data_IF_043874672532
#
_entry.id   IF_043874672532
#
_cell.length_a   1.000
_cell.length_b   1.000
_cell.length_c   1.000
_cell.angle_alpha   90.00
_cell.angle_beta   90.00
_cell.angle_gamma   90.00
#
_symmetry.space_group_name_H-M   'P 1'
#
loop_
_entity.id
_entity.type
_entity.pdbx_description
1 polymer ?
#
# COMPACT_ATOMS: atom_id res chain seq x y z
N UNK A 1 -27.80 2.10 -14.17
CA UNK A 1 -27.78 1.11 -12.49
C UNK A 1 -27.16 -0.07 -12.79
N UNK A 2 -28.42 -1.38 -13.35
CA UNK A 2 -28.38 -2.40 -13.66
C UNK A 2 -26.77 -3.01 -14.93
N UNK A 3 -27.34 -2.06 -15.88
CA UNK A 3 -25.94 -2.33 -16.74
C UNK A 3 -24.73 -1.52 -17.02
N UNK A 4 -24.72 -0.45 -15.61
CA UNK A 4 -23.25 -0.26 -14.84
C UNK A 4 -22.68 -1.22 -14.07
N UNK A 5 -23.34 -2.36 -13.72
CA UNK A 5 -23.31 -3.34 -12.46
C UNK A 5 -22.39 -4.39 -13.30
N UNK A 6 -23.25 -4.52 -14.25
CA UNK A 6 -22.87 -6.05 -15.18
C UNK A 6 -21.62 -5.38 -16.14
N UNK A 7 -21.20 -4.38 -16.57
CA UNK A 7 -19.64 -3.83 -17.06
C UNK A 7 -18.64 -3.85 -15.93
N UNK A 8 -19.01 -3.38 -14.93
CA UNK A 8 -18.41 -3.57 -13.46
C UNK A 8 -17.73 -5.20 -13.20
N UNK A 9 -18.43 -6.10 -13.26
CA UNK A 9 -18.43 -8.01 -13.11
C UNK A 9 -17.33 -8.33 -14.63
N UNK A 10 -17.32 -7.66 -15.52
CA UNK A 10 -16.55 -7.83 -16.75
C UNK A 10 -14.71 -7.39 -16.68
N UNK A 11 -14.47 -7.10 -15.20
CA UNK A 11 -13.51 -6.91 -14.97
C UNK A 11 -12.37 -5.66 -15.57
N UNK A 12 -13.24 -5.24 -16.87
CA UNK A 12 -12.18 -3.82 -16.59
C UNK A 12 -12.74 -3.06 -15.83
N UNK A 13 -11.85 -2.26 -15.05
CA UNK A 13 -10.93 -1.76 -15.49
C UNK A 13 -9.40 -1.41 -14.33
N UNK A 14 -8.84 -0.65 -14.01
CA UNK A 14 -8.08 0.07 -12.98
C UNK A 14 -7.86 1.88 -13.78
N UNK A 15 -7.18 2.70 -12.79
CA UNK A 15 -7.44 4.13 -12.87
C UNK A 15 -6.62 4.32 -13.99
N UNK A 16 -6.33 5.08 -15.45
CA UNK A 16 -5.58 6.34 -16.11
C UNK A 16 -5.64 6.38 -17.19
N UNK A 17 -6.62 7.25 -17.84
CA UNK A 17 -6.74 7.61 -18.98
C UNK A 17 -8.47 8.28 -19.53
N UNK A 18 -8.50 9.02 -20.51
CA UNK A 18 -9.49 9.06 -21.35
C UNK A 18 -10.00 7.84 -21.78
N UNK A 19 -10.63 6.82 -21.61
CA UNK A 19 -10.98 5.38 -22.53
C UNK A 19 -12.31 5.19 -21.47
N UNK A 20 -12.96 4.20 -21.95
CA UNK A 20 -14.12 3.74 -21.15
C UNK A 20 -13.58 3.01 -19.87
N UNK A 21 -13.86 3.57 -18.68
CA UNK A 21 -14.24 3.20 -16.71
C UNK A 21 -15.36 2.06 -16.91
N UNK A 22 -14.89 1.04 -16.28
CA UNK A 22 -15.29 -0.06 -15.75
C UNK A 22 -15.85 0.02 -14.13
N UNK A 23 -15.55 -1.04 -13.61
CA UNK A 23 -15.06 -1.53 -11.83
C UNK A 23 -13.77 -2.10 -12.06
N UNK A 24 -13.54 -3.03 -10.89
CA UNK A 24 -12.46 -3.50 -10.29
C UNK A 24 -13.20 -4.77 -9.43
N UNK A 25 -12.68 -6.13 -9.13
CA UNK A 25 -12.99 -6.63 -8.26
C UNK A 25 -12.66 -6.93 -7.02
N UNK A 26 -11.84 -6.22 -6.73
CA UNK A 26 -10.66 -5.99 -5.45
C UNK A 26 -10.00 -4.76 -5.83
N UNK A 27 -9.75 -3.66 -4.54
CA UNK A 27 -9.10 -2.45 -4.59
C UNK A 27 -8.16 -2.94 -3.44
N UNK A 28 -6.91 -2.98 -3.75
CA UNK A 28 -5.60 -2.97 -3.21
C UNK A 28 -5.21 -1.51 -2.40
N UNK A 29 -5.12 -1.49 -1.19
CA UNK A 29 -5.39 -0.74 -0.52
C UNK A 29 -3.86 -1.11 0.43
N UNK A 30 -2.99 0.58 0.40
CA UNK A 30 -2.17 0.33 1.55
C UNK A 30 -1.62 1.55 2.40
N UNK A 31 -1.32 1.21 3.35
CA UNK A 31 -0.62 2.35 4.75
C UNK A 31 0.80 2.49 4.65
N UNK A 32 1.54 3.37 4.62
CA UNK A 32 2.98 3.30 5.43
C UNK A 32 3.20 4.18 6.44
N UNK A 33 3.32 3.82 7.66
CA UNK A 33 4.06 4.32 8.88
C UNK A 33 5.26 4.26 8.73
N UNK A 34 6.25 5.02 9.02
CA UNK A 34 7.12 5.58 9.57
C UNK A 34 7.84 6.12 10.58
N UNK A 35 8.76 5.53 11.13
CA UNK A 35 9.59 6.00 12.46
C UNK A 35 10.86 6.44 12.43
N UNK A 36 11.57 7.28 12.56
CA UNK A 36 12.92 7.79 11.91
C UNK A 36 13.23 8.02 13.84
N UNK A 37 14.67 7.86 14.29
CA UNK A 37 15.37 8.06 15.38
C UNK A 37 16.59 8.64 15.32
N UNK A 38 17.14 9.27 15.42
CA UNK A 38 18.42 9.67 15.68
C UNK A 38 19.13 9.60 17.07
N UNK A 39 20.07 8.93 17.34
CA UNK A 39 21.39 9.10 18.57
C UNK A 39 22.18 9.46 18.16
N UNK A 40 23.54 9.87 19.14
CA UNK A 40 24.68 10.35 19.34
C UNK A 40 25.33 9.15 19.43
N UNK A 41 24.69 7.99 18.70
CA UNK A 41 25.64 6.59 18.33
C UNK A 41 25.01 5.83 16.83
N UNK A 42 24.43 6.62 16.44
CA UNK A 42 24.11 6.56 14.78
C UNK A 42 22.29 6.79 15.09
N UNK A 43 21.89 6.07 13.83
CA UNK A 43 20.16 6.50 12.93
C UNK A 43 19.53 4.88 12.88
N UNK A 44 18.56 4.54 12.99
CA UNK A 44 17.36 4.11 12.91
C UNK A 44 16.57 4.44 12.21
N UNK A 45 16.10 3.93 10.80
CA UNK A 45 14.84 4.06 10.26
C UNK A 45 13.91 2.85 10.38
N UNK A 46 12.87 3.24 10.85
CA UNK A 46 12.01 1.44 10.59
C UNK A 46 10.87 2.02 10.07
N UNK A 47 10.13 1.49 8.58
CA UNK A 47 9.12 1.47 8.15
C UNK A 47 8.14 0.18 8.06
N UNK A 48 6.80 0.39 8.66
CA UNK A 48 5.52 -0.45 8.47
C UNK A 48 5.01 -0.26 7.12
N UNK A 49 4.91 -0.83 6.07
CA UNK A 49 3.73 -1.07 5.13
C UNK A 49 2.96 -1.97 5.58
N UNK A 50 1.23 -1.17 5.19
CA UNK A 50 0.17 -2.64 5.42
C UNK A 50 -0.27 -2.35 4.53
N UNK A 51 -1.17 -3.73 4.09
CA UNK A 51 -1.74 -4.21 2.72
C UNK A 51 -3.14 -4.55 2.99
N UNK A 52 -3.87 -4.01 2.77
CA UNK A 52 -5.55 -4.74 2.69
C UNK A 52 -6.03 -4.58 1.52
N UNK A 53 -6.61 -6.13 1.31
CA UNK A 53 -7.24 -5.95 -0.13
C UNK A 53 -8.91 -5.97 0.39
N UNK A 54 -9.71 -4.80 -0.47
CA UNK A 54 -11.04 -4.91 -0.03
C UNK A 54 -11.98 -4.97 -1.11
N UNK A 55 -13.17 -5.97 -1.35
CA UNK A 55 -14.28 -6.65 -2.24
C UNK A 55 -14.83 -5.11 -2.77
N UNK A 56 -15.06 -5.09 -3.99
CA UNK A 56 -15.54 -3.94 -4.15
C UNK A 56 -16.90 -3.71 -4.77
N UNK A 57 -17.05 -4.76 -4.78
CA UNK A 57 -19.13 -5.03 -4.52
C UNK A 57 -19.28 -4.96 -3.15
N UNK A 58 -19.07 -5.23 -2.18
CA UNK A 58 -19.16 -4.85 -0.71
C UNK A 58 -18.72 -4.32 0.44
N UNK A 59 -17.27 -4.17 -0.06
CA UNK A 59 -16.48 -2.99 0.60
C UNK A 59 -16.19 -3.63 1.74
N UNK A 60 -16.03 -4.91 2.01
CA UNK A 60 -15.27 -5.70 2.59
C UNK A 60 -13.96 -5.87 2.52
N UNK A 61 -12.95 -5.76 3.67
CA UNK A 61 -11.84 -6.44 3.39
C UNK A 61 -11.74 -7.56 3.90
N UNK A 62 -11.10 -8.69 2.58
CA UNK A 62 -11.21 -9.93 2.81
C UNK A 62 -9.36 -10.57 2.47
N UNK A 63 -8.71 -9.46 2.94
CA UNK A 63 -6.96 -9.76 3.40
C UNK A 63 -6.39 -8.72 3.97
N UNK A 64 -5.42 -9.25 5.13
CA UNK A 64 -4.63 -7.93 5.27
C UNK A 64 -3.69 -8.82 5.41
N UNK A 65 -2.26 -7.94 5.11
CA UNK A 65 -0.65 -8.31 5.68
C UNK A 65 0.59 -7.18 5.50
N UNK A 66 1.49 -7.39 6.25
CA UNK A 66 2.18 -6.09 6.65
C UNK A 66 3.78 -6.72 6.09
N UNK A 67 4.19 -5.70 6.01
CA UNK A 67 6.08 -5.53 5.46
C UNK A 67 6.27 -4.70 6.14
N UNK A 68 7.43 -5.30 6.84
CA UNK A 68 8.48 -4.24 7.99
C UNK A 68 9.79 -4.31 7.41
N UNK A 69 10.15 -2.37 7.15
CA UNK A 69 11.88 -2.83 7.13
C UNK A 69 12.57 -1.72 7.77
N UNK A 70 13.28 -2.07 8.77
CA UNK A 70 14.78 -1.80 9.76
C UNK A 70 15.46 -1.62 9.06
N UNK A 71 16.52 -0.40 9.19
CA UNK A 71 17.80 0.25 8.58
C UNK A 71 18.48 0.77 9.94
N UNK A 72 18.96 0.09 10.20
CA UNK A 72 19.88 0.78 11.06
C UNK A 72 21.06 1.03 10.42
N UNK A 73 22.26 2.53 11.04
CA UNK A 73 22.75 2.97 10.23
C UNK A 73 24.14 3.16 11.92
N UNK A 74 24.87 2.74 11.99
CA UNK A 74 26.16 3.08 13.31
C UNK A 74 26.82 4.27 12.94
N UNK A 75 26.75 5.13 13.56
CA UNK A 75 27.73 6.19 13.17
C UNK A 75 29.29 5.97 13.46
N UNK A 76 29.71 4.83 12.91
CA UNK A 76 31.33 4.79 13.29
C UNK A 76 32.24 4.65 12.64
N UNK A 77 33.55 4.86 12.14
CA UNK A 77 34.82 5.11 11.48
C UNK A 77 34.43 5.13 9.77
N UNK A 78 34.88 6.86 9.95
CA UNK A 78 35.82 7.48 9.32
C UNK A 78 35.69 8.96 9.31
N UNK A 79 37.44 9.75 9.97
CA UNK A 79 38.69 9.18 10.14
C UNK A 79 39.09 10.25 11.37
N UNK A 80 40.14 9.70 11.72
CA UNK A 80 41.59 10.77 12.61
C UNK A 80 41.67 11.88 11.47
#
# INVERSE_FOLDING_TARGET
VERERELKREGLVTSGGEGDLAGADYFLTGELTGLSQAASTGRSDYVLYTFRLIDAETSIEVWENFAEIKKEGLEDAAYR
#
